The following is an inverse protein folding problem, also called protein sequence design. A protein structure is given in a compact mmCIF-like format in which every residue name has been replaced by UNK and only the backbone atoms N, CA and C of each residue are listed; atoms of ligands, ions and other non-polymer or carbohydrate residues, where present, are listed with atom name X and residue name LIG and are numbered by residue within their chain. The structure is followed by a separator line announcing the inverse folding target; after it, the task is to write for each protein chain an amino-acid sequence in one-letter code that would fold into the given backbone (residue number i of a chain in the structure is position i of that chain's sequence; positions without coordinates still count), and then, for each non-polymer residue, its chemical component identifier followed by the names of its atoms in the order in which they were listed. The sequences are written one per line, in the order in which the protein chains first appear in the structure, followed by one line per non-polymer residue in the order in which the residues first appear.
data_IF_891598014125
#
_entry.id   IF_891598014125
#
_cell.length_a   1.000
_cell.length_b   1.000
_cell.length_c   1.000
_cell.angle_alpha   90.00
_cell.angle_beta   90.00
_cell.angle_gamma   90.00
#
_symmetry.space_group_name_H-M   'P 1'
#
loop_
_entity.id
_entity.type
_entity.pdbx_description
1 polymer ?
#
# COMPACT_ATOMS: atom_id res chain seq x y z
N UNK A 1 12.99 21.35 78.95
CA UNK A 1 14.18 20.59 78.71
C UNK A 1 14.02 20.51 76.91
N UNK A 2 14.59 21.02 76.13
CA UNK A 2 14.63 20.63 74.78
C UNK A 2 15.15 19.90 74.73
N UNK A 3 15.12 18.74 73.45
CA UNK A 3 15.81 17.62 72.73
C UNK A 3 14.33 17.28 71.91
N UNK A 4 14.28 17.84 70.40
CA UNK A 4 14.56 17.85 69.23
C UNK A 4 14.67 16.96 68.33
N UNK A 5 13.48 17.10 67.21
CA UNK A 5 13.29 16.15 66.00
C UNK A 5 14.57 15.76 65.25
N UNK A 6 14.80 15.17 65.06
CA UNK A 6 15.78 14.97 63.77
C UNK A 6 15.17 14.32 62.09
N UNK A 7 15.47 14.90 61.24
CA UNK A 7 15.02 14.37 60.09
C UNK A 7 15.86 13.46 60.08
N UNK A 8 15.36 12.12 58.79
CA UNK A 8 16.33 11.91 58.10
C UNK A 8 15.84 10.84 56.93
N UNK A 9 16.01 11.73 55.72
CA UNK A 9 16.08 11.13 54.51
C UNK A 9 14.81 10.05 54.18
N UNK A 10 13.78 10.18 53.51
CA UNK A 10 13.25 9.40 52.18
C UNK A 10 13.49 9.69 51.28
N UNK A 11 14.10 8.09 51.03
CA UNK A 11 15.18 7.50 49.84
C UNK A 11 14.11 8.62 48.62
N UNK A 12 14.47 9.26 47.84
CA UNK A 12 14.22 9.49 46.24
C UNK A 12 14.93 8.64 45.85
N UNK A 13 14.05 7.27 45.08
CA UNK A 13 14.59 5.72 45.07
C UNK A 13 13.45 5.49 43.47
N UNK A 14 12.49 6.43 43.66
CA UNK A 14 11.32 6.02 42.69
C UNK A 14 10.84 6.39 41.98
N UNK A 15 10.60 6.45 40.38
CA UNK A 15 10.00 7.11 39.69
C UNK A 15 11.55 8.01 38.20
N UNK A 16 12.21 7.75 38.50
CA UNK A 16 13.02 8.42 37.11
C UNK A 16 13.08 7.55 35.80
N UNK A 17 12.96 6.32 35.86
CA UNK A 17 12.18 5.33 34.71
C UNK A 17 11.05 5.25 34.27
N UNK A 18 10.08 5.49 35.07
CA UNK A 18 8.55 6.43 34.41
C UNK A 18 8.57 7.56 34.05
N UNK A 19 9.50 8.19 34.31
CA UNK A 19 9.70 10.20 33.52
C UNK A 19 10.22 9.91 32.30
N UNK A 20 11.26 9.08 31.93
CA UNK A 20 11.80 8.61 30.93
C UNK A 20 11.11 7.65 30.03
N UNK A 21 9.88 7.26 30.41
CA UNK A 21 8.96 6.55 29.60
C UNK A 21 8.06 7.77 28.49
N UNK A 22 7.48 8.51 29.19
CA UNK A 22 6.65 9.75 28.89
C UNK A 22 6.87 10.58 27.76
N UNK A 23 8.07 10.79 27.46
CA UNK A 23 9.12 11.68 26.51
C UNK A 23 9.18 11.40 24.96
N UNK A 24 9.67 9.87 24.89
CA UNK A 24 10.38 9.43 23.43
C UNK A 24 9.70 8.33 23.57
N UNK A 25 8.48 8.23 22.52
CA UNK A 25 8.34 6.90 21.13
C UNK A 25 9.34 6.22 21.21
N UNK A 26 10.91 6.89 20.92
CA UNK A 26 12.20 6.15 20.45
C UNK A 26 13.06 7.27 21.52
N UNK A 27 14.00 6.27 22.66
CA UNK A 27 14.69 7.07 23.11
C UNK A 27 15.98 6.95 22.77
N UNK A 28 16.45 7.61 21.72
CA UNK A 28 17.99 8.03 21.36
C UNK A 28 17.80 7.42 19.80
N UNK A 29 16.99 7.82 19.12
CA UNK A 29 16.50 8.01 18.00
C UNK A 29 16.55 9.60 17.22
N UNK A 30 17.38 10.61 16.50
CA UNK A 30 17.23 11.57 16.01
C UNK A 30 16.63 11.36 14.42
N UNK A 31 15.59 11.81 14.39
CA UNK A 31 15.21 12.33 13.08
C UNK A 31 15.39 13.28 12.20
N UNK A 32 15.42 13.97 10.94
CA UNK A 32 15.73 14.78 10.54
C UNK A 32 15.31 14.45 8.90
N UNK A 33 13.67 15.14 8.66
CA UNK A 33 13.27 15.49 7.13
C UNK A 33 13.67 16.78 6.68
N UNK A 34 14.13 16.44 5.03
CA UNK A 34 14.17 17.94 4.65
C UNK A 34 13.51 18.04 2.85
N UNK A 35 13.09 18.82 2.42
CA UNK A 35 12.43 18.85 0.96
C UNK A 35 13.10 19.69 0.60
N UNK A 36 14.26 19.34 -0.63
CA UNK A 36 15.02 20.22 -1.13
C UNK A 36 16.45 20.72 0.61
N UNK A 37 16.84 21.98 -0.27
CA UNK A 37 17.21 22.93 0.98
C UNK A 37 16.39 22.87 2.37
N UNK A 38 15.38 22.85 2.07
CA UNK A 38 14.67 22.66 3.55
C UNK A 38 14.38 22.46 4.20
N UNK A 39 15.37 21.80 6.15
CA UNK A 39 14.96 21.28 6.59
C UNK A 39 13.66 21.36 7.06
N UNK A 40 12.53 20.67 7.00
CA UNK A 40 11.62 21.09 7.56
C UNK A 40 11.42 20.47 9.03
N UNK A 41 12.18 19.71 10.00
CA UNK A 41 11.98 19.47 11.14
C UNK A 41 13.96 19.27 11.74
N UNK A 42 14.31 19.69 12.76
CA UNK A 42 15.04 19.18 14.09
C UNK A 42 13.96 19.02 15.24
N UNK A 43 13.90 17.77 15.19
CA UNK A 43 13.58 17.32 16.79
C UNK A 43 11.96 17.99 17.17
N UNK A 44 11.23 18.91 16.24
CA UNK A 44 9.74 18.74 16.27
C UNK A 44 8.27 17.62 15.98
N UNK A 45 8.93 16.02 16.74
CA UNK A 45 8.08 15.54 16.41
C UNK A 45 6.64 16.24 17.00
N UNK A 46 5.74 15.83 16.71
CA UNK A 46 4.10 16.00 17.01
C UNK A 46 4.03 14.99 17.61
N UNK A 47 4.15 14.29 18.65
CA UNK A 47 3.29 12.97 18.83
C UNK A 47 2.07 12.50 18.96
N UNK A 48 1.93 11.92 18.73
CA UNK A 48 0.01 11.64 18.10
C UNK A 48 0.09 10.32 18.93
N UNK A 49 -0.08 10.18 20.28
CA UNK A 49 -0.09 8.46 21.01
C UNK A 49 0.80 7.87 20.15
N UNK A 50 1.15 7.08 19.50
CA UNK A 50 2.48 5.70 19.85
C UNK A 50 2.93 6.67 17.93
N UNK A 51 2.83 7.30 17.50
CA UNK A 51 3.08 7.67 16.43
C UNK A 51 4.10 8.79 16.52
N UNK A 52 4.89 9.38 15.88
CA UNK A 52 5.57 10.72 15.27
C UNK A 52 4.89 11.14 13.80
N UNK A 53 4.01 12.31 14.02
CA UNK A 53 3.89 12.95 12.35
C UNK A 53 4.90 14.25 12.34
N UNK A 54 5.12 14.60 10.86
CA UNK A 54 5.88 15.51 10.30
C UNK A 54 4.74 16.14 9.44
N UNK A 55 4.46 17.50 9.90
CA UNK A 55 4.12 18.25 8.68
C UNK A 55 5.10 18.87 8.00
N UNK A 56 3.97 18.90 6.38
CA UNK A 56 4.76 19.50 5.25
C UNK A 56 3.70 20.53 4.81
N UNK A 57 3.62 21.20 3.78
CA UNK A 57 2.62 22.54 3.79
C UNK A 57 1.08 21.63 2.79
N UNK A 58 1.50 20.51 2.40
CA UNK A 58 0.36 19.55 1.45
C UNK A 58 0.48 18.26 2.19
N UNK A 59 1.30 17.78 2.81
CA UNK A 59 1.12 16.46 3.50
C UNK A 59 1.83 15.88 4.74
N UNK A 60 1.38 15.34 5.20
CA UNK A 60 1.84 14.34 6.38
C UNK A 60 2.34 13.05 6.30
N UNK A 61 4.14 12.63 7.12
CA UNK A 61 4.33 12.06 6.99
C UNK A 61 4.53 10.94 8.87
N UNK A 62 3.84 9.64 9.33
CA UNK A 62 3.57 9.21 9.91
C UNK A 62 4.72 7.93 10.28
N UNK A 63 5.63 8.06 11.41
CA UNK A 63 6.35 7.13 11.97
C UNK A 63 5.67 6.62 12.83
N UNK A 64 5.45 4.97 13.32
CA UNK A 64 5.22 4.34 13.95
C UNK A 64 5.86 3.55 14.20
N UNK A 65 6.53 2.88 15.76
CA UNK A 65 7.30 1.49 16.38
C UNK A 65 6.08 0.54 15.87
N UNK A 66 7.13 -0.62 15.80
CA UNK A 66 6.48 -1.80 15.16
C UNK A 66 7.18 -2.82 15.96
N UNK A 67 7.06 -4.05 16.19
CA UNK A 67 7.68 -5.34 16.70
C UNK A 67 7.01 -6.32 15.56
N UNK A 68 8.10 -6.59 14.58
CA UNK A 68 8.05 -7.64 13.83
C UNK A 68 7.56 -9.32 13.45
N UNK A 69 7.16 -9.36 13.27
CA UNK A 69 6.77 -10.96 13.21
C UNK A 69 7.81 -11.90 13.92
N UNK A 70 8.91 -11.69 12.64
CA UNK A 70 10.11 -12.39 13.88
C UNK A 70 11.02 -11.87 15.06
N UNK A 71 10.12 -10.86 15.73
CA UNK A 71 10.73 -10.53 17.11
C UNK A 71 11.54 -9.30 16.74
N UNK A 72 11.86 -8.56 15.76
CA UNK A 72 12.39 -7.66 15.47
C UNK A 72 12.34 -6.53 15.46
N UNK A 73 12.93 -4.93 16.31
CA UNK A 73 12.35 -4.21 15.83
C UNK A 73 12.20 -3.10 14.70
N UNK A 74 10.87 -2.44 14.40
CA UNK A 74 11.28 -1.81 13.32
C UNK A 74 10.05 -0.48 13.31
N UNK A 75 10.47 0.67 12.02
CA UNK A 75 9.37 1.41 12.62
C UNK A 75 8.95 1.40 11.16
N UNK A 76 6.99 1.78 11.05
CA UNK A 76 6.64 2.05 10.02
C UNK A 76 6.70 3.87 9.38
N UNK A 77 6.98 3.95 8.35
CA UNK A 77 6.75 4.91 7.80
C UNK A 77 5.92 5.01 6.79
N UNK A 78 4.43 6.44 7.04
CA UNK A 78 3.15 6.34 6.19
C UNK A 78 2.93 7.97 6.03
N UNK A 79 2.20 8.15 5.00
CA UNK A 79 1.70 9.38 5.13
C UNK A 79 0.74 9.67 4.34
N UNK A 80 0.00 10.88 4.39
CA UNK A 80 -1.55 11.50 3.66
C UNK A 80 -1.35 12.82 3.16
N UNK A 81 -1.88 12.96 2.56
CA UNK A 81 -1.98 14.10 1.61
C UNK A 81 -3.37 15.05 3.06
N UNK A 82 -2.42 16.52 3.30
CA UNK A 82 -3.61 17.14 3.98
C UNK A 82 -4.66 17.61 3.08
N UNK A 83 -4.72 17.65 1.73
CA UNK A 83 -5.86 18.41 0.87
C UNK A 83 -6.60 16.86 0.53
N UNK A 84 -7.94 17.35 0.58
CA UNK A 84 -9.38 16.20 0.13
C UNK A 84 -9.07 16.07 -1.32
N UNK A 85 -9.20 14.82 -1.74
CA UNK A 85 -8.90 14.71 -2.84
C UNK A 85 -7.73 14.77 -4.23
N UNK A 86 -6.70 14.94 -3.38
CA UNK A 86 -5.17 15.17 -3.56
C UNK A 86 -4.38 13.80 -3.61
N UNK A 87 -3.99 13.12 -4.43
CA UNK A 87 -2.56 12.33 -4.00
C UNK A 87 -1.69 12.76 -4.25
N UNK A 88 -0.90 12.46 -3.19
CA UNK A 88 0.45 13.10 -2.88
C UNK A 88 1.51 11.47 -2.77
N UNK A 89 2.30 11.87 -3.69
CA UNK A 89 3.40 10.56 -3.16
C UNK A 89 4.61 11.11 -3.90
N UNK A 90 5.47 11.13 -3.07
CA UNK A 90 6.38 11.59 -2.62
C UNK A 90 7.59 10.51 -2.31
N UNK A 91 8.21 10.16 -3.47
CA UNK A 91 9.55 9.27 -3.68
C UNK A 91 10.88 9.88 -2.44
N UNK A 92 11.52 8.85 -1.62
CA UNK A 92 12.28 9.78 -0.24
C UNK A 92 13.54 8.90 -0.75
N UNK A 93 14.72 9.85 0.26
CA UNK A 93 16.06 8.85 0.10
C UNK A 93 15.77 8.69 2.08
N UNK A 94 16.08 7.43 2.69
CA UNK A 94 16.07 7.01 3.72
C UNK A 94 17.53 7.04 3.93
N UNK A 95 18.36 7.73 5.04
CA UNK A 95 19.87 7.55 5.53
C UNK A 95 19.73 7.24 6.71
N UNK A 96 20.16 6.18 7.21
CA UNK A 96 20.42 5.33 8.69
C UNK A 96 21.70 5.18 8.94
N UNK A 97 21.96 5.97 9.72
CA UNK A 97 23.37 5.61 10.55
C UNK A 97 23.18 5.28 12.32
N UNK A 98 23.53 4.08 12.65
CA UNK A 98 23.63 3.94 13.81
C UNK A 98 25.38 3.95 14.43
N UNK A 99 25.21 4.46 15.63
CA UNK A 99 26.78 4.54 16.03
C UNK A 99 27.04 3.85 17.51
N UNK A 100 28.36 3.41 17.82
CA UNK A 100 28.89 2.71 18.89
C UNK A 100 28.53 3.89 20.25
N UNK A 101 29.10 3.57 21.26
CA UNK A 101 28.81 4.29 22.31
C UNK A 101 30.10 5.10 22.54
N UNK A 102 30.86 4.80 21.71
CA UNK A 102 32.09 6.44 21.49
C UNK A 102 31.76 7.22 20.61
N UNK A 103 30.66 6.99 19.91
CA UNK A 103 30.39 8.05 18.61
C UNK A 103 30.73 7.78 17.40
N UNK A 104 31.63 6.90 17.35
CA UNK A 104 31.59 6.46 16.20
C UNK A 104 31.01 5.49 15.52
N UNK A 105 30.64 5.71 13.68
CA UNK A 105 29.63 4.80 13.02
C UNK A 105 29.33 3.17 13.12
N UNK A 106 28.73 3.15 13.64
CA UNK A 106 28.74 1.22 13.49
C UNK A 106 27.97 0.76 12.08
N UNK A 107 27.05 1.49 11.54
CA UNK A 107 26.74 1.14 10.31
C UNK A 107 25.76 2.11 9.56
N UNK A 108 25.75 2.28 8.29
CA UNK A 108 25.41 3.08 7.53
C UNK A 108 24.76 2.85 6.19
N UNK A 109 23.25 2.58 6.48
CA UNK A 109 22.24 2.02 5.13
C UNK A 109 22.04 3.23 4.65
N UNK A 110 21.26 3.30 3.21
CA UNK A 110 20.45 3.88 1.99
C UNK A 110 19.89 3.36 1.97
N UNK A 111 18.52 3.56 1.75
CA UNK A 111 17.25 2.98 0.95
C UNK A 111 16.27 4.16 0.40
N UNK A 112 15.50 3.34 -0.79
CA UNK A 112 14.90 4.42 -0.99
C UNK A 112 13.75 3.95 -1.31
N UNK A 113 12.11 4.64 -1.15
CA UNK A 113 11.30 4.32 -1.21
C UNK A 113 9.60 5.25 -1.19
N UNK A 114 8.38 4.96 -1.56
CA UNK A 114 7.94 5.54 -1.78
C UNK A 114 6.52 6.14 -0.92
N UNK A 115 6.30 7.25 -0.25
CA UNK A 115 5.28 7.30 0.80
C UNK A 115 4.29 8.14 0.04
N UNK A 116 2.91 7.84 -0.23
CA UNK A 116 1.93 8.76 0.03
C UNK A 116 0.52 8.48 0.11
N UNK A 117 -0.21 8.90 -0.41
CA UNK A 117 -2.00 8.73 -0.44
C UNK A 117 -1.74 7.04 -1.33
N UNK A 118 -2.18 6.55 -0.77
CA UNK A 118 -2.50 4.91 -1.59
C UNK A 118 -1.06 3.96 -1.44
N UNK A 119 -0.32 4.14 -0.70
CA UNK A 119 1.20 3.70 -0.83
C UNK A 119 0.75 2.70 0.53
N UNK A 120 1.41 1.58 -0.19
CA UNK A 120 2.08 0.42 1.07
C UNK A 120 3.10 1.28 2.21
N UNK A 121 2.58 0.99 3.66
CA UNK A 121 3.30 1.57 4.60
C UNK A 121 4.18 0.71 4.50
N UNK A 122 5.71 2.01 4.78
CA UNK A 122 7.41 1.25 4.08
C UNK A 122 7.64 0.47 5.70
N UNK A 123 7.99 -0.79 5.63
CA UNK A 123 8.51 -1.00 7.11
C UNK A 123 10.38 -0.99 7.27
N UNK A 124 10.87 -0.17 8.02
CA UNK A 124 12.36 -0.43 8.41
C UNK A 124 12.63 -1.51 9.27
N UNK A 125 12.76 -2.55 9.29
CA UNK A 125 13.03 -3.44 10.03
C UNK A 125 14.71 -3.33 10.80
N UNK A 126 14.63 -3.08 11.69
CA UNK A 126 15.96 -3.21 12.77
C UNK A 126 16.43 -4.52 13.54
N UNK A 127 17.88 -4.83 14.10
CA UNK A 127 17.72 -6.02 14.60
C UNK A 127 17.00 -5.59 16.15
N UNK A 128 16.97 -6.88 16.50
CA UNK A 128 16.49 -7.08 18.18
C UNK A 128 16.73 -5.56 19.32
N UNK A 129 16.56 -5.18 19.97
CA UNK A 129 17.05 -3.99 20.93
C UNK A 129 17.32 -3.04 20.41
N UNK A 130 17.10 -2.26 19.09
CA UNK A 130 17.49 -1.37 18.87
C UNK A 130 17.41 0.25 19.44
N UNK A 131 15.69 -0.36 19.84
CA UNK A 131 15.43 1.18 20.88
C UNK A 131 15.95 0.92 22.20
N UNK A 132 17.30 0.06 22.92
CA UNK A 132 17.86 0.09 23.64
C UNK A 132 19.32 0.41 23.21
N UNK A 133 19.48 0.57 22.23
CA UNK A 133 21.16 0.77 21.81
C UNK A 133 20.65 2.46 21.25
N UNK A 134 21.29 3.35 21.86
CA UNK A 134 21.05 4.84 21.96
C UNK A 134 21.89 5.06 21.13
N UNK A 135 21.61 6.01 19.79
CA UNK A 135 22.29 6.87 18.96
C UNK A 135 21.73 6.02 17.48
N UNK A 136 20.91 6.25 16.94
CA UNK A 136 20.13 6.15 15.70
C UNK A 136 19.86 7.47 15.20
N UNK A 137 20.68 7.68 13.46
CA UNK A 137 20.48 9.17 13.04
C UNK A 137 19.30 8.68 11.84
N UNK A 138 18.00 9.19 11.84
CA UNK A 138 17.52 8.70 10.34
C UNK A 138 17.20 10.45 9.47
N UNK A 139 17.95 10.06 8.23
CA UNK A 139 17.44 11.35 7.44
C UNK A 139 16.25 10.86 6.24
N UNK A 140 15.68 11.45 6.21
CA UNK A 140 14.68 11.20 5.51
C UNK A 140 15.14 12.49 4.78
N UNK A 141 15.15 12.75 3.09
CA UNK A 141 14.90 13.59 2.27
C UNK A 141 14.05 13.12 0.89
N UNK A 142 13.33 14.06 0.72
CA UNK A 142 12.18 13.81 -0.41
C UNK A 142 13.12 14.44 -1.65
N UNK A 143 12.82 13.42 -2.59
CA UNK A 143 13.38 13.75 -3.43
C UNK A 143 12.79 14.03 -5.13
N UNK A 144 11.36 13.81 -4.76
CA UNK A 144 10.67 13.90 -6.06
C UNK A 144 9.51 13.76 -5.57
N UNK A 145 8.37 14.41 -5.88
CA UNK A 145 7.00 14.68 -5.10
C UNK A 145 6.19 14.68 -6.53
N UNK A 146 5.13 13.83 -6.68
CA UNK A 146 4.24 13.77 -7.74
C UNK A 146 2.42 14.46 -6.90
N UNK A 147 1.81 15.03 -7.18
CA UNK A 147 0.38 15.85 -6.77
C UNK A 147 -0.28 15.43 -8.32
N UNK A 148 -1.37 14.87 -7.53
CA UNK A 148 -2.65 15.16 -8.85
C UNK A 148 -3.77 15.03 -8.02
N UNK A 149 -4.22 15.95 -8.68
CA UNK A 149 -6.13 16.31 -8.28
C UNK A 149 -7.19 15.03 -9.05
N UNK A 150 -7.73 14.73 -7.90
CA UNK A 150 -8.99 13.65 -8.20
C UNK A 150 -10.18 14.14 -8.46
N UNK A 151 -11.28 13.72 -8.99
CA UNK A 151 -12.72 14.14 -8.75
C UNK A 151 -13.61 14.28 -7.45
N UNK A 152 -13.92 15.20 -7.45
CA UNK A 152 -14.85 15.46 -5.88
C UNK A 152 -16.31 14.76 -6.18
N UNK A 153 -16.64 14.20 -7.75
CA UNK A 153 -17.72 13.53 -7.95
C UNK A 153 -18.79 14.31 -7.48
N UNK A 154 -19.04 15.99 -7.93
CA UNK A 154 -20.06 16.61 -7.95
C UNK A 154 -21.13 16.71 -8.94
N UNK A 155 -20.57 16.67 -9.92
CA UNK A 155 -21.00 17.06 -11.55
C UNK A 155 -20.94 15.97 -11.83
N UNK A 156 -22.08 15.85 -12.97
CA UNK A 156 -22.20 15.08 -14.39
C UNK A 156 -23.80 14.73 -14.32
N UNK A 157 -23.81 14.54 -15.43
CA UNK A 157 -25.28 13.47 -15.86
C UNK A 157 -25.74 12.29 -15.78
N UNK A 158 -24.95 11.40 -14.42
CA UNK A 158 -25.20 10.07 -13.96
C UNK A 158 -25.07 10.52 -12.61
N UNK A 159 -26.24 9.83 -11.88
CA UNK A 159 -26.21 9.82 -10.39
C UNK A 159 -26.10 8.50 -10.07
N UNK A 160 -24.98 8.19 -9.16
CA UNK A 160 -24.97 7.18 -8.53
C UNK A 160 -25.16 6.95 -7.05
N UNK A 161 -26.22 6.08 -6.60
CA UNK A 161 -27.30 6.44 -5.42
C UNK A 161 -26.80 4.78 -4.79
N UNK A 162 -26.08 5.34 -3.47
CA UNK A 162 -25.88 3.50 -2.70
C UNK A 162 -26.76 3.11 -1.57
N UNK A 163 -26.43 1.93 -1.05
CA UNK A 163 -27.64 1.80 0.00
C UNK A 163 -27.55 2.56 1.12
N UNK A 164 -26.47 2.95 1.24
CA UNK A 164 -25.71 4.19 2.51
C UNK A 164 -26.74 5.83 2.40
N UNK A 165 -27.38 5.94 1.17
CA UNK A 165 -27.97 6.79 0.71
C UNK A 165 -26.69 8.11 0.00
N UNK A 166 -25.50 7.89 0.45
CA UNK A 166 -24.29 8.62 -0.05
C UNK A 166 -24.73 8.32 -1.77
N UNK A 167 -23.91 9.22 -2.59
CA UNK A 167 -23.93 9.87 -3.73
C UNK A 167 -22.61 9.84 -4.69
N UNK A 168 -22.51 9.29 -5.75
CA UNK A 168 -21.29 10.45 -7.00
C UNK A 168 -22.12 10.43 -7.95
N UNK A 169 -21.65 11.67 -8.32
CA UNK A 169 -21.80 12.40 -9.73
C UNK A 169 -21.26 12.24 -10.89
N UNK A 170 -21.02 11.99 -12.25
CA UNK A 170 -20.58 11.19 -13.04
C UNK A 170 -20.85 11.33 -13.89
N UNK A 171 -19.65 11.60 -14.97
CA UNK A 171 -20.64 11.12 -16.77
C UNK A 171 -20.96 10.06 -17.04
N UNK A 172 -22.16 9.67 -18.10
CA UNK A 172 -22.62 8.53 -18.58
C UNK A 172 -21.42 8.04 -19.40
N UNK A 173 -20.42 8.99 -20.43
CA UNK A 173 -19.87 8.31 -21.46
C UNK A 173 -18.77 8.04 -21.25
N UNK A 174 -18.27 8.64 -19.81
CA UNK A 174 -16.91 8.38 -19.36
C UNK A 174 -17.16 6.57 -18.51
N UNK A 175 -18.15 6.56 -17.98
CA UNK A 175 -18.38 5.25 -16.76
C UNK A 175 -18.37 4.25 -17.82
N UNK A 176 -19.47 4.37 -19.14
CA UNK A 176 -19.75 3.35 -20.07
C UNK A 176 -18.55 2.81 -20.81
N UNK A 177 -17.60 3.59 -20.94
CA UNK A 177 -16.50 2.79 -21.88
C UNK A 177 -15.56 2.29 -20.70
N UNK A 178 -15.64 2.53 -19.62
CA UNK A 178 -14.81 2.05 -18.69
C UNK A 178 -15.45 0.50 -18.02
N UNK A 179 -16.47 0.33 -18.03
CA UNK A 179 -17.39 -0.64 -17.26
C UNK A 179 -18.25 -1.02 -18.18
N UNK A 180 -18.23 -2.06 -18.71
CA UNK A 180 -19.16 -2.57 -19.40
C UNK A 180 -20.69 -2.99 -18.82
N UNK A 181 -20.19 -2.99 -17.20
CA UNK A 181 -21.66 -4.05 -16.49
C UNK A 181 -22.73 -2.66 -16.69
N UNK A 182 -21.99 -1.20 -16.05
CA UNK A 182 -22.79 0.20 -16.31
C UNK A 182 -23.24 0.59 -17.93
N UNK A 183 -22.52 0.10 -18.55
CA UNK A 183 -22.68 0.47 -20.01
C UNK A 183 -24.65 -0.15 -20.13
N UNK A 184 -23.93 -1.52 -20.02
CA UNK A 184 -25.57 -2.21 -20.05
C UNK A 184 -26.78 -1.68 -19.03
N UNK A 185 -26.57 -0.95 -18.25
CA UNK A 185 -27.03 -0.47 -17.37
C UNK A 185 -27.84 0.84 -17.67
N UNK A 186 -27.00 1.68 -18.56
CA UNK A 186 -27.23 2.76 -18.96
C UNK A 186 -28.20 2.52 -20.73
N UNK A 187 -27.86 1.58 -21.20
CA UNK A 187 -28.41 1.59 -22.72
C UNK A 187 -29.28 1.94 -23.50
N UNK A 188 -30.42 2.58 -22.62
CA UNK A 188 -31.56 3.02 -23.16
C UNK A 188 -31.74 4.81 -22.61
N UNK A 189 -30.52 4.62 -21.39
CA UNK A 189 -30.75 5.95 -20.66
C UNK A 189 -29.57 7.00 -21.47
N UNK A 190 -28.53 6.34 -22.23
CA UNK A 190 -27.41 7.29 -22.59
C UNK A 190 -27.91 8.88 -23.48
N UNK A 191 -29.00 8.45 -24.01
CA UNK A 191 -28.99 10.16 -24.89
C UNK A 191 -29.81 10.40 -23.93
N UNK A 192 -30.52 10.11 -22.74
CA UNK A 192 -31.24 10.91 -21.83
C UNK A 192 -30.23 12.36 -21.79
N UNK A 193 -31.13 13.61 -21.18
CA UNK A 193 -30.85 14.74 -21.32
C UNK A 193 -31.02 14.91 -19.74
N UNK A 194 -32.19 14.60 -19.17
CA UNK A 194 -31.90 14.47 -17.54
C UNK A 194 -31.25 13.98 -17.13
N UNK A 195 -30.54 13.99 -15.52
CA UNK A 195 -29.62 12.96 -14.75
C UNK A 195 -30.34 11.82 -14.79
N UNK A 196 -29.77 11.05 -15.26
CA UNK A 196 -30.32 9.62 -15.00
C UNK A 196 -29.80 9.08 -13.86
N UNK A 197 -30.27 8.20 -13.18
CA UNK A 197 -30.06 7.35 -11.06
C UNK A 197 -29.88 6.12 -11.48
N UNK A 198 -29.10 5.24 -10.91
CA UNK A 198 -28.78 4.31 -11.11
C UNK A 198 -28.49 4.20 -9.63
N UNK A 199 -28.97 2.70 -9.22
CA UNK A 199 -28.88 1.87 -7.86
C UNK A 199 -27.80 1.28 -7.83
N UNK A 200 -26.79 1.19 -6.89
CA UNK A 200 -25.67 0.60 -6.88
C UNK A 200 -25.64 0.21 -5.56
N UNK A 201 -26.12 -1.45 -5.29
CA UNK A 201 -26.34 -2.05 -4.06
C UNK A 201 -25.08 -2.45 -3.66
N UNK A 202 -24.12 -2.76 -4.16
CA UNK A 202 -22.70 -3.08 -3.22
C UNK A 202 -21.74 -2.79 -4.60
N UNK A 203 -20.21 -2.14 -4.58
CA UNK A 203 -19.75 -1.97 -3.30
C UNK A 203 -20.42 -0.52 -2.65
N UNK A 204 -19.63 -0.30 -1.58
CA UNK A 204 -19.49 0.81 -0.91
C UNK A 204 -19.18 2.30 -1.50
N UNK A 205 -20.22 3.42 -1.23
CA UNK A 205 -19.38 4.53 -2.21
C UNK A 205 -17.97 4.47 -2.42
N UNK A 206 -17.28 4.96 -0.95
CA UNK A 206 -16.29 4.93 -1.01
C UNK A 206 -15.11 4.19 -1.79
N UNK A 207 -15.68 2.77 -2.09
CA UNK A 207 -15.11 1.67 -2.18
C UNK A 207 -15.06 1.78 -3.91
N UNK A 208 -16.35 1.87 -4.50
CA UNK A 208 -16.60 2.52 -5.87
C UNK A 208 -15.97 3.52 -5.81
N UNK A 209 -15.76 4.62 -4.69
CA UNK A 209 -15.14 6.33 -5.46
C UNK A 209 -13.75 5.63 -5.64
N UNK A 210 -12.84 5.08 -4.93
CA UNK A 210 -11.76 4.51 -5.18
C UNK A 210 -11.35 3.26 -6.54
N UNK A 211 -12.00 2.80 -6.69
CA UNK A 211 -12.28 2.39 -7.90
C UNK A 211 -11.99 3.49 -9.16
N UNK A 212 -13.18 4.41 -9.33
CA UNK A 212 -12.53 5.33 -9.88
C UNK A 212 -11.74 6.06 -10.04
N UNK A 213 -11.25 6.26 -8.70
CA UNK A 213 -9.84 6.97 -8.73
C UNK A 213 -8.61 6.62 -9.55
N UNK A 214 -9.06 4.79 -9.70
CA UNK A 214 -7.57 4.04 -10.07
C UNK A 214 -7.88 3.97 -11.77
N UNK A 215 -9.11 4.80 -12.41
CA UNK A 215 -9.25 5.26 -13.64
C UNK A 215 -8.90 6.45 -14.17
N UNK A 216 -9.06 7.26 -13.27
CA UNK A 216 -8.99 8.75 -13.44
C UNK A 216 -7.18 8.68 -13.53
N UNK A 217 -6.72 8.35 -12.34
CA UNK A 217 -5.00 8.13 -12.49
C UNK A 217 -4.29 7.02 -12.31
N UNK A 218 -3.98 6.47 -13.63
CA UNK A 218 -3.78 5.06 -14.56
C UNK A 218 -2.27 5.01 -13.42
N UNK A 219 -1.27 5.61 -13.26
CA UNK A 219 -0.36 5.78 -12.52
C UNK A 219 -0.55 5.47 -10.84
N UNK A 220 -1.70 5.35 -10.36
CA UNK A 220 -2.07 5.32 -8.82
C UNK A 220 -1.38 4.28 -8.25
N UNK A 221 -0.70 3.87 -7.65
CA UNK A 221 -0.24 2.88 -6.53
C UNK A 221 -1.08 1.95 -6.51
N UNK A 222 -1.24 0.58 -6.18
CA UNK A 222 -2.52 -0.39 -6.14
C UNK A 222 -2.66 -0.62 -4.60
N UNK A 223 -1.27 -0.80 -3.94
CA UNK A 223 -0.98 -0.98 -2.94
C UNK A 223 -2.15 -1.98 -2.00
N UNK A 224 -2.58 -1.44 -0.83
CA UNK A 224 -3.26 -1.83 0.06
C UNK A 224 -4.45 -1.97 0.23
N UNK A 225 -5.37 -1.06 -1.51
CA UNK A 225 -6.82 -1.70 -2.21
C UNK A 225 -6.76 -2.66 -2.57
N UNK A 226 -5.80 -3.51 -3.25
CA UNK A 226 -5.91 -4.47 -4.00
C UNK A 226 -6.71 -5.72 -4.14
N UNK A 227 -6.66 -6.04 -3.18
CA UNK A 227 -8.05 -7.86 -3.12
C UNK A 227 -9.10 -6.71 -3.32
N UNK A 228 -9.52 -5.57 -2.22
CA UNK A 228 -10.85 -4.54 -2.56
C UNK A 228 -11.30 -4.42 -4.22
N UNK A 229 -10.13 -3.54 -4.60
CA UNK A 229 -10.60 -2.88 -5.72
C UNK A 229 -10.34 -4.27 -7.03
N UNK A 230 -10.15 -5.11 -7.49
CA UNK A 230 -10.12 -6.48 -7.77
C UNK A 230 -11.50 -7.40 -7.92
N UNK A 231 -12.15 -7.17 -6.58
CA UNK A 231 -13.14 -7.87 -6.68
C UNK A 231 -14.28 -6.32 -7.10
N UNK A 232 -14.18 -5.76 -7.22
CA UNK A 232 -15.23 -4.52 -7.86
C UNK A 232 -14.78 -4.46 -9.31
N UNK A 233 -13.63 -3.96 -9.54
CA UNK A 233 -12.69 -4.11 -11.31
C UNK A 233 -13.88 -5.20 -11.80
N UNK A 234 -13.77 -6.61 -11.54
CA UNK A 234 -14.42 -8.14 -11.85
C UNK A 234 -15.91 -7.57 -12.04
N UNK A 235 -16.60 -7.26 -10.89
CA UNK A 235 -17.85 -7.25 -10.49
C UNK A 235 -18.34 -6.51 -11.91
N UNK A 236 -17.89 -5.01 -11.63
CA UNK A 236 -18.12 -4.02 -12.53
C UNK A 236 -17.53 -4.40 -14.36
N UNK A 237 -16.68 -5.28 -14.52
CA UNK A 237 -16.49 -5.56 -16.12
C UNK A 237 -15.80 -4.23 -16.38
N UNK A 238 -14.52 -3.50 -14.91
CA UNK A 238 -13.83 -2.05 -15.70
C UNK A 238 -12.02 -3.38 -16.07
N UNK A 239 -12.21 -3.42 -17.42
CA UNK A 239 -11.32 -4.19 -18.22
C UNK A 239 -9.92 -3.45 -18.37
N UNK A 240 -9.87 -2.53 -18.11
CA UNK A 240 -8.67 -1.69 -18.20
C UNK A 240 -7.65 -2.04 -16.76
N UNK A 241 -8.87 -2.03 -15.40
CA UNK A 241 -8.01 -2.03 -14.32
C UNK A 241 -7.92 -3.56 -13.63
N UNK A 242 -8.81 -4.70 -14.37
CA UNK A 242 -8.69 -5.80 -14.53
C UNK A 242 -6.96 -6.43 -14.90
N UNK A 243 -6.83 -5.64 -15.90
CA UNK A 243 -5.80 -5.73 -16.54
C UNK A 243 -4.39 -5.21 -15.76
N UNK A 244 -4.67 -4.19 -15.23
CA UNK A 244 -3.52 -3.45 -14.30
C UNK A 244 -3.39 -4.04 -13.44
N UNK A 245 -4.54 -4.78 -12.18
CA UNK A 245 -4.41 -5.60 -11.25
C UNK A 245 -3.36 -6.68 -11.47
N UNK A 246 -4.15 -7.29 -12.83
CA UNK A 246 -3.80 -9.08 -13.21
C UNK A 246 -1.99 -8.63 -13.28
N UNK A 247 -1.29 -7.37 -13.92
CA UNK A 247 0.13 -7.13 -13.96
C UNK A 247 0.62 -6.93 -12.71
N UNK A 248 0.01 -6.24 -12.12
CA UNK A 248 0.65 -5.89 -10.50
C UNK A 248 0.98 -7.66 -9.51
N UNK A 249 -0.09 -8.27 -9.58
CA UNK A 249 -0.06 -9.45 -9.27
C UNK A 249 1.37 -10.49 -9.44
N UNK A 250 1.17 -10.29 -10.87
CA UNK A 250 2.38 -11.37 -11.32
C UNK A 250 3.62 -10.77 -11.03
N UNK A 251 3.58 -9.24 -10.76
CA UNK A 251 5.13 -8.68 -10.06
C UNK A 251 5.44 -8.39 -9.39
N UNK A 252 4.56 -9.10 -8.22
CA UNK A 252 4.63 -8.99 -6.54
C UNK A 252 5.72 -9.49 -6.22
N UNK A 253 6.94 -9.21 -5.46
CA UNK A 253 8.08 -9.99 -5.43
C UNK A 253 7.83 -10.49 -3.91
N UNK A 254 8.86 -11.48 -3.64
CA UNK A 254 8.20 -12.48 -2.04
C UNK A 254 7.67 -13.28 -2.02
N UNK A 255 6.47 -13.42 -3.21
CA UNK A 255 5.14 -14.09 -3.11
C UNK A 255 5.46 -15.66 -4.19
N UNK A 256 5.23 -16.69 -3.56
CA UNK A 256 5.80 -17.64 -4.54
C UNK A 256 4.15 -18.02 -5.51
N UNK A 257 4.73 -18.73 -6.64
CA UNK A 257 4.27 -18.61 -7.48
C UNK A 257 2.77 -19.10 -7.59
N UNK A 258 2.69 -20.10 -6.41
CA UNK A 258 1.52 -21.39 -6.37
C UNK A 258 0.30 -19.98 -6.06
N UNK A 259 0.78 -19.07 -4.60
CA UNK A 259 0.15 -18.53 -3.95
C UNK A 259 -0.59 -17.18 -4.76
N UNK A 260 0.37 -16.74 -5.83
CA UNK A 260 -0.38 -15.98 -6.87
C UNK A 260 -1.00 -15.90 -7.71
N UNK A 261 -1.14 -17.37 -8.43
CA UNK A 261 -2.16 -18.26 -8.56
C UNK A 261 -3.24 -18.55 -8.17
N UNK A 262 -3.25 -19.00 -6.90
CA UNK A 262 -4.45 -18.92 -5.59
C UNK A 262 -4.74 -18.02 -5.69
N UNK A 263 -4.73 -16.56 -5.47
CA UNK A 263 -5.06 -15.24 -5.46
C UNK A 263 -5.43 -14.79 -6.39
N UNK A 264 -4.99 -14.89 -7.94
CA UNK A 264 -5.76 -14.76 -9.14
C UNK A 264 -6.79 -15.31 -9.14
N UNK A 265 -7.03 -16.87 -8.87
CA UNK A 265 -8.08 -17.21 -9.27
C UNK A 265 -9.25 -16.89 -8.00
N UNK A 266 -8.95 -16.63 -6.73
CA UNK A 266 -10.00 -16.03 -5.60
C UNK A 266 -10.31 -15.06 -5.91
N UNK A 267 -9.70 -13.87 -6.94
CA UNK A 267 -10.28 -12.49 -7.27
C UNK A 267 -10.36 -12.81 -8.50
N UNK A 268 -11.02 -13.73 -9.05
CA UNK A 268 -11.26 -14.01 -10.82
C UNK A 268 -10.65 -13.05 -11.07
N UNK A 269 -8.69 -12.72 -11.42
CA UNK A 269 -8.28 -12.35 -12.27
C UNK A 269 -7.64 -13.40 -13.01
N UNK A 270 -8.67 -13.73 -14.10
CA UNK A 270 -8.10 -14.69 -15.03
C UNK A 270 -7.06 -14.71 -15.75
N UNK A 271 -6.76 -13.03 -16.49
CA UNK A 271 -6.12 -12.72 -16.99
C UNK A 271 -4.24 -13.07 -16.23
N UNK A 272 -3.81 -12.64 -14.64
CA UNK A 272 -3.29 -13.01 -14.14
C UNK A 272 -2.68 -14.51 -13.69
N UNK A 273 -4.03 -15.59 -14.06
CA UNK A 273 -3.57 -17.10 -14.04
C UNK A 273 -2.86 -17.36 -15.26
N UNK A 274 -3.41 -16.72 -16.39
CA UNK A 274 -2.71 -16.66 -18.04
C UNK A 274 -1.24 -15.86 -18.02
N UNK A 275 -1.24 -14.68 -17.41
CA UNK A 275 0.06 -14.65 -17.54
C UNK A 275 1.49 -15.15 -16.60
N UNK A 276 0.81 -15.39 -15.06
CA UNK A 276 1.43 -16.41 -14.36
C UNK A 276 2.17 -17.77 -14.59
N UNK A 277 1.02 -17.98 -15.72
CA UNK A 277 1.16 -19.72 -16.37
C UNK A 277 2.50 -19.82 -17.39
N UNK A 278 2.38 -18.78 -17.97
CA UNK A 278 3.29 -18.48 -19.36
C UNK A 278 4.56 -18.34 -18.33
N UNK A 279 4.41 -17.38 -17.53
CA UNK A 279 5.98 -16.70 -16.98
C UNK A 279 6.61 -18.17 -16.34
N UNK A 280 6.00 -19.06 -15.96
CA UNK A 280 5.83 -19.74 -15.17
C UNK A 280 6.85 -20.96 -16.32
N UNK A 281 6.29 -21.04 -17.24
CA UNK A 281 6.79 -21.74 -18.30
C UNK A 281 8.40 -21.38 -18.50
N UNK A 282 7.92 -20.23 -18.50
CA UNK A 282 9.98 -19.56 -19.53
C UNK A 282 11.08 -19.73 -18.09
N UNK A 283 9.86 -19.57 -16.98
CA UNK A 283 11.00 -19.47 -15.71
C UNK A 283 12.08 -20.64 -15.16
N UNK A 284 11.47 -21.93 -16.15
CA UNK A 284 11.53 -23.24 -15.87
C UNK A 284 10.71 -23.94 -14.61
N UNK A 285 9.91 -22.97 -14.10
CA UNK A 285 9.10 -22.95 -12.61
C UNK A 285 8.00 -23.90 -12.78
N UNK A 286 7.32 -24.42 -14.12
CA UNK A 286 6.73 -25.01 -14.37
C UNK A 286 7.00 -26.66 -14.20
N UNK A 287 8.27 -26.40 -15.23
CA UNK A 287 8.56 -28.15 -15.62
C UNK A 287 9.78 -28.76 -13.56
N UNK A 288 9.83 -27.66 -13.14
CA UNK A 288 10.37 -27.70 -11.87
C UNK A 288 9.29 -28.34 -10.95
N UNK A 289 8.12 -27.83 -10.85
CA UNK A 289 7.13 -28.22 -9.95
C UNK A 289 6.26 -29.95 -10.84
N UNK A 290 6.40 -29.59 -12.12
CA UNK A 290 5.94 -30.94 -12.40
C UNK A 290 6.89 -31.91 -12.43
N UNK A 291 8.13 -31.95 -12.20
CA UNK A 291 8.74 -32.71 -11.57
C UNK A 291 8.97 -33.69 -10.37
N UNK A 292 8.74 -31.97 -9.79
CA UNK A 292 8.29 -32.06 -8.14
C UNK A 292 7.02 -33.55 -7.45
N UNK A 293 6.35 -33.64 -8.65
CA UNK A 293 5.16 -34.54 -8.55
C UNK A 293 3.88 -33.42 -8.55
N UNK A 294 3.78 -32.38 -8.71
CA UNK A 294 2.69 -31.35 -8.34
C UNK A 294 1.95 -31.63 -9.03
N UNK A 295 0.67 -31.70 -8.59
CA UNK A 295 -0.95 -31.94 -9.60
C UNK A 295 -1.45 -30.75 -9.72
N UNK A 296 -1.29 -30.26 -10.78
CA UNK A 296 -2.01 -28.46 -10.72
C UNK A 296 -3.81 -29.20 -11.42
N UNK A 297 -4.13 -30.30 -11.67
CA UNK A 297 -5.87 -30.20 -11.74
C UNK A 297 -6.26 -30.39 -9.97
N UNK A 298 -5.76 -31.24 -9.44
CA UNK A 298 -5.92 -31.08 -7.83
C UNK A 298 -5.85 -30.01 -7.18
N UNK A 299 -4.70 -29.49 -7.55
CA UNK A 299 -4.60 -28.38 -6.98
C UNK A 299 -5.55 -26.72 -7.49
N UNK A 300 -5.45 -26.82 -8.24
CA UNK A 300 -6.54 -25.44 -9.17
C UNK A 300 -7.98 -25.75 -9.84
N UNK A 301 -7.98 -27.22 -9.67
CA UNK A 301 -9.20 -27.53 -10.07
C UNK A 301 -9.15 -27.67 -11.64
N UNK A 302 -9.99 -28.56 -11.86
CA UNK A 302 -10.06 -29.09 -13.30
C UNK A 302 -10.29 -28.24 -14.60
N UNK A 303 -11.28 -27.28 -14.03
CA UNK A 303 -11.99 -26.39 -14.87
C UNK A 303 -11.05 -25.19 -14.87
N UNK A 304 -10.01 -25.14 -14.11
CA UNK A 304 -9.26 -23.19 -14.31
C UNK A 304 -7.64 -24.20 -15.03
N UNK A 305 -7.50 -25.31 -14.45
CA UNK A 305 -6.60 -25.79 -15.35
C UNK A 305 -7.17 -26.34 -17.11
N UNK A 306 -7.50 -26.76 -17.34
CA UNK A 306 -8.35 -27.39 -18.68
C UNK A 306 -8.54 -25.88 -19.20
N UNK A 307 -8.65 -24.77 -18.94
CA UNK A 307 -9.56 -23.71 -19.53
C UNK A 307 -8.42 -22.77 -19.72
N UNK A 308 -7.63 -22.35 -18.86
CA UNK A 308 -6.57 -21.14 -18.54
C UNK A 308 -5.65 -21.96 -18.62
N UNK A 309 -4.42 -22.31 -17.37
CA UNK A 309 -3.44 -22.85 -17.18
C UNK A 309 -2.79 -23.59 -18.54
N UNK A 310 -3.21 -24.86 -18.86
CA UNK A 310 -3.15 -25.89 -19.71
C UNK A 310 -2.83 -25.00 -21.29
N UNK A 311 -3.59 -24.56 -21.92
CA UNK A 311 -3.40 -23.56 -23.24
C UNK A 311 -2.66 -22.75 -23.15
N UNK A 312 -2.85 -21.85 -22.17
CA UNK A 312 -1.67 -20.68 -22.08
C UNK A 312 -0.29 -21.26 -21.92
N UNK A 313 0.24 -22.29 -21.49
CA UNK A 313 1.59 -23.21 -21.31
C UNK A 313 1.57 -23.56 -22.79
N UNK A 314 0.83 -24.68 -23.51
CA UNK A 314 0.84 -24.89 -24.79
C UNK A 314 1.39 -24.12 -25.89
N UNK A 315 0.43 -22.64 -26.11
CA UNK A 315 0.38 -21.88 -27.10
C UNK A 315 1.71 -21.01 -26.10
N UNK A 316 2.13 -21.16 -24.84
CA UNK A 316 3.60 -20.41 -24.96
C UNK A 316 4.82 -21.41 -25.68
N UNK A 317 4.48 -22.66 -25.36
CA UNK A 317 5.38 -23.40 -26.09
C UNK A 317 5.71 -23.80 -27.54
N UNK A 318 4.10 -23.28 -28.36
CA UNK A 318 4.28 -23.35 -29.57
C UNK A 318 4.77 -22.04 -30.39
N UNK A 319 4.82 -21.15 -29.77
CA UNK A 319 5.20 -19.71 -29.72
C UNK A 319 6.59 -19.82 -29.67
N UNK A 320 7.46 -20.23 -28.36
CA UNK A 320 8.82 -20.78 -28.36
C UNK A 320 9.49 -21.32 -29.78
N UNK A 321 8.94 -22.38 -30.38
CA UNK A 321 8.77 -22.94 -31.82
C UNK A 321 9.55 -22.11 -32.92
N UNK A 322 8.24 -21.22 -32.89
CA UNK A 322 8.71 -20.23 -33.84
C UNK A 322 9.51 -19.30 -33.89
N UNK A 323 10.26 -19.32 -33.15
CA UNK A 323 11.65 -18.19 -32.92
C UNK A 323 13.05 -18.97 -33.29
N UNK A 324 12.88 -20.38 -33.65
CA UNK A 324 13.83 -21.32 -34.36
C UNK A 324 13.89 -21.62 -35.43
#
# INVERSE_FOLDING_TARGET
MITSEIHTTNTLSDNVDDLYLETHLLPGVEIKIKDGDLILTENCAKMLGDSISFDTLDFIFTIKYQKCDNGNDGMILTGSSKISNYEIVNKILIKVRSFNSDGSIYKDHTCMCLVGTGCEPFLMEFCQNLIFSRNLHLNIEIIYKTIEELPDFKYGDLKLEFNDGSCLFLYKNFISQNSTIIREMLKDKINEQDIVVLKIDEPSCEDFKEMLYYIYSPTRSIGNSFTRIAKISVKYKVTSLCHKLSIYLAEIEGCKWIDKIEKAIQLELYEAVVMLSKAALYTGIWDTMIYQSFDPVKHFGDEIYQKLIKPSIENAKKNEWTLF
#
